data_IF_740039935908
#
_entry.id   IF_740039935908
#
_cell.length_a   1.000
_cell.length_b   1.000
_cell.length_c   1.000
_cell.angle_alpha   90.00
_cell.angle_beta   90.00
_cell.angle_gamma   90.00
#
_symmetry.space_group_name_H-M   'P 1'
#
loop_
_entity.id
_entity.type
_entity.pdbx_description
1 polymer ?
#
# COMPACT_ATOMS: atom_id res chain seq x y z
N UNK A 1 -14.31 7.82 18.23
CA UNK A 1 -14.73 6.86 16.81
C UNK A 1 -12.77 6.13 16.51
N UNK A 2 -13.77 4.51 15.59
CA UNK A 2 -12.17 3.57 15.32
C UNK A 2 -12.11 4.52 13.86
N UNK A 3 -11.08 4.11 13.31
CA UNK A 3 -10.86 4.73 11.90
C UNK A 3 -11.81 3.55 11.18
N UNK A 4 -11.81 3.60 9.90
CA UNK A 4 -12.87 2.95 8.88
C UNK A 4 -11.39 2.61 7.76
N UNK A 5 -11.23 1.03 7.70
CA UNK A 5 -10.57 0.86 7.24
C UNK A 5 -10.81 -0.07 5.54
N UNK A 6 -10.72 0.08 4.53
CA UNK A 6 -11.30 -0.52 3.12
C UNK A 6 -10.58 -1.12 2.53
N UNK A 7 -10.50 -2.36 2.32
CA UNK A 7 -9.57 -3.53 1.56
C UNK A 7 -10.50 -3.55 0.19
N UNK A 8 -10.24 -3.22 -1.05
CA UNK A 8 -10.42 -3.97 -1.86
C UNK A 8 -10.06 -5.17 -2.60
N UNK A 9 -10.23 -5.92 -3.77
CA UNK A 9 -9.94 -7.25 -3.62
C UNK A 9 -8.89 -7.32 -4.91
N UNK A 10 -7.78 -7.72 -4.80
CA UNK A 10 -6.67 -7.24 -6.07
C UNK A 10 -5.85 -6.42 -6.15
N UNK A 11 -5.77 -6.36 -7.30
CA UNK A 11 -5.18 -4.39 -7.52
C UNK A 11 -6.12 -3.77 -7.79
N UNK A 12 -5.56 -2.30 -8.34
CA UNK A 12 -6.36 -0.99 -9.04
C UNK A 12 -7.17 -1.31 -9.52
N UNK A 13 -6.91 -2.17 -10.94
CA UNK A 13 -7.83 -2.13 -12.31
C UNK A 13 -8.24 -3.46 -11.88
N UNK A 14 -8.73 -4.34 -10.66
CA UNK A 14 -9.78 -5.07 -10.97
C UNK A 14 -11.07 -4.92 -11.10
N UNK A 15 -12.03 -5.62 -11.97
CA UNK A 15 -12.62 -5.30 -12.04
C UNK A 15 -13.86 -5.58 -11.04
N UNK A 16 -14.80 -4.58 -10.08
CA UNK A 16 -15.94 -5.11 -9.43
C UNK A 16 -17.18 -5.53 -10.48
N UNK A 17 -17.33 -4.71 -11.13
CA UNK A 17 -18.51 -5.34 -11.90
C UNK A 17 -17.70 -4.88 -13.42
N UNK A 18 -18.84 -4.93 -14.49
CA UNK A 18 -18.60 -5.62 -15.78
C UNK A 18 -18.44 -4.18 -16.48
N UNK A 19 -18.22 -2.84 -15.34
CA UNK A 19 -18.31 -1.53 -16.45
C UNK A 19 -17.31 -0.66 -15.18
N UNK A 20 -17.02 -1.18 -13.87
CA UNK A 20 -16.15 -0.41 -12.80
C UNK A 20 -15.16 -1.19 -12.19
N UNK A 21 -14.10 -0.81 -12.34
CA UNK A 21 -13.28 -1.63 -11.56
C UNK A 21 -12.71 -0.94 -10.00
N UNK A 22 -11.85 -1.10 -9.22
CA UNK A 22 -11.63 -0.36 -7.97
C UNK A 22 -11.08 0.77 -7.89
N UNK A 23 -10.07 1.03 -8.51
CA UNK A 23 -9.39 2.43 -9.09
C UNK A 23 -10.70 3.95 -9.18
N UNK A 24 -11.77 3.18 -10.10
CA UNK A 24 -13.07 3.94 -10.61
C UNK A 24 -13.78 4.13 -9.04
N UNK A 25 -13.57 3.19 -7.81
CA UNK A 25 -14.49 3.59 -6.74
C UNK A 25 -13.34 4.34 -6.02
N UNK A 26 -12.46 4.41 -5.53
CA UNK A 26 -11.26 5.32 -5.35
C UNK A 26 -11.31 6.57 -5.57
N UNK A 27 -11.67 6.76 -7.03
CA UNK A 27 -11.85 8.11 -7.68
C UNK A 27 -12.65 8.59 -6.96
N UNK A 28 -14.06 8.48 -7.31
CA UNK A 28 -15.33 8.68 -6.65
C UNK A 28 -15.40 9.36 -5.04
N UNK A 29 -15.00 8.32 -4.32
CA UNK A 29 -14.41 8.66 -3.08
C UNK A 29 -13.52 9.47 -2.17
N UNK A 30 -12.33 9.88 -3.46
CA UNK A 30 -10.97 10.21 -3.03
C UNK A 30 -10.94 10.44 -1.89
N UNK A 31 -10.65 9.65 -0.97
CA UNK A 31 -10.03 8.83 0.31
C UNK A 31 -8.73 8.83 -0.14
N UNK A 32 -7.60 9.08 1.21
CA UNK A 32 -6.68 8.40 0.78
C UNK A 32 -5.97 7.21 1.13
N UNK A 33 -5.20 6.30 0.46
CA UNK A 33 -5.04 5.07 -0.23
C UNK A 33 -3.72 5.06 0.29
N UNK A 34 -3.16 3.50 0.78
CA UNK A 34 -1.88 3.02 0.90
C UNK A 34 -2.01 2.05 0.43
N UNK A 35 -0.59 2.15 -0.40
CA UNK A 35 -0.42 0.52 -1.74
C UNK A 35 0.37 -0.38 -0.67
N UNK A 36 -0.19 -1.26 -1.11
CA UNK A 36 0.46 -2.57 -0.83
C UNK A 36 1.27 -3.29 -1.98
N UNK A 37 2.91 -3.18 -1.80
CA UNK A 37 3.22 -3.99 -2.58
C UNK A 37 3.81 -4.98 -2.34
N UNK A 38 4.58 -5.89 -2.76
CA UNK A 38 5.32 -7.06 -2.82
C UNK A 38 6.60 -6.62 -2.80
N UNK A 39 7.91 -7.57 -2.23
CA UNK A 39 9.15 -7.43 -2.59
C UNK A 39 9.88 -8.35 -3.54
N UNK A 40 8.91 -8.95 -4.39
CA UNK A 40 9.12 -9.56 -5.49
C UNK A 40 10.01 -9.08 -6.63
N UNK A 41 10.46 -9.88 -7.67
CA UNK A 41 10.86 -9.41 -9.26
C UNK A 41 9.43 -9.19 -9.33
N UNK A 42 9.36 -7.78 -10.41
CA UNK A 42 8.22 -7.37 -11.07
C UNK A 42 7.48 -6.16 -10.11
N UNK A 43 8.01 -5.92 -8.80
CA UNK A 43 7.32 -4.93 -7.96
C UNK A 43 7.68 -3.59 -8.75
N UNK A 44 8.89 -3.28 -8.98
CA UNK A 44 9.10 -2.00 -9.17
C UNK A 44 8.87 -1.37 -10.25
N UNK A 45 7.85 -2.58 -11.28
CA UNK A 45 7.00 -2.20 -12.35
C UNK A 45 5.77 -1.53 -12.08
N UNK A 46 5.34 -2.74 -11.34
CA UNK A 46 3.64 -3.03 -11.01
C UNK A 46 3.44 -1.78 -10.06
N UNK A 47 4.29 -1.44 -9.15
CA UNK A 47 4.05 -0.21 -7.81
C UNK A 47 4.14 1.52 -8.62
N UNK A 48 5.35 1.32 -9.59
CA UNK A 48 5.22 2.28 -10.49
C UNK A 48 4.26 2.86 -11.25
N UNK A 49 3.97 1.77 -12.09
CA UNK A 49 2.50 1.90 -12.72
C UNK A 49 1.31 2.48 -11.84
N UNK A 50 1.28 1.06 -10.54
CA UNK A 50 -0.08 1.67 -9.58
C UNK A 50 -0.05 3.10 -9.42
N UNK A 51 1.11 3.47 -8.79
CA UNK A 51 1.82 5.02 -8.29
C UNK A 51 0.86 5.95 -9.86
N UNK A 52 1.44 5.72 -10.64
CA UNK A 52 1.04 6.95 -11.59
C UNK A 52 -0.86 6.79 -12.25
N UNK A 53 -1.18 5.60 -12.28
CA UNK A 53 -3.21 5.18 -12.12
C UNK A 53 -3.84 6.34 -11.32
N UNK A 54 -2.92 6.07 -9.59
CA UNK A 54 -3.59 6.96 -8.69
C UNK A 54 -3.81 8.37 -9.01
N UNK A 55 -2.37 8.88 -9.41
CA UNK A 55 -2.16 10.22 -9.82
C UNK A 55 -2.85 10.49 -10.75
N UNK A 56 -3.04 9.53 -12.20
CA UNK A 56 -3.64 10.36 -13.18
C UNK A 56 -5.28 10.51 -12.58
N UNK A 57 -5.56 10.00 -11.71
CA UNK A 57 -7.24 10.09 -11.03
C UNK A 57 -6.75 10.81 -9.68
N UNK A 58 -6.21 11.51 -9.63
CA UNK A 58 -6.12 12.51 -8.28
C UNK A 58 -6.21 11.80 -7.23
N UNK A 59 -6.02 10.63 -7.07
CA UNK A 59 -5.93 9.74 -5.98
C UNK A 59 -5.42 10.28 -5.01
N UNK A 60 -5.37 10.57 -3.49
CA UNK A 60 -4.16 10.79 -2.76
C UNK A 60 -3.89 9.29 -2.25
N UNK A 61 -2.84 9.21 -2.16
CA UNK A 61 -1.33 8.33 -1.61
C UNK A 61 -1.16 8.61 -0.23
N UNK A 62 -1.02 8.02 0.51
CA UNK A 62 -0.53 8.19 1.93
C UNK A 62 0.97 7.94 1.74
N UNK A 63 1.11 6.45 1.12
CA UNK A 63 2.48 6.05 1.22
C UNK A 63 2.10 4.24 0.77
N UNK A 64 3.35 3.57 0.68
CA UNK A 64 3.61 2.38 0.61
C UNK A 64 3.62 1.31 1.70
N UNK A 65 2.79 0.69 1.44
CA UNK A 65 3.80 -1.02 2.97
C UNK A 65 4.12 -2.44 1.91
N UNK A 66 5.17 -2.41 2.43
CA UNK A 66 6.10 -3.52 1.76
C UNK A 66 5.84 -4.83 2.31
N UNK A 67 5.11 -6.22 1.87
CA UNK A 67 5.27 -7.31 2.13
C UNK A 67 5.74 -8.31 1.54
N UNK A 68 6.84 -9.18 2.33
CA UNK A 68 7.92 -9.82 2.18
C UNK A 68 9.04 -9.91 2.65
N UNK A 69 10.15 -10.80 2.63
CA UNK A 69 11.68 -10.60 2.52
C UNK A 69 11.80 -9.21 2.42
N UNK A 70 13.06 -8.50 2.91
CA UNK A 70 13.70 -7.20 2.67
C UNK A 70 14.12 -7.27 1.53
N UNK A 71 14.45 -6.15 0.57
CA UNK A 71 15.19 -5.44 -0.26
C UNK A 71 15.39 -4.56 -0.94
N UNK A 72 16.25 -3.69 0.50
CA UNK A 72 16.23 -2.47 0.53
C UNK A 72 16.72 -1.55 -1.03
N UNK A 73 17.28 -2.04 -1.83
CA UNK A 73 17.41 -1.55 -3.12
C UNK A 73 16.03 -1.09 -3.58
N UNK A 74 15.44 -2.38 -4.28
CA UNK A 74 14.07 -2.41 -4.86
C UNK A 74 13.26 -1.47 -3.66
N UNK A 75 13.20 -1.36 -2.88
CA UNK A 75 12.59 -0.41 -1.56
C UNK A 75 12.42 0.96 -2.39
N UNK A 76 13.77 1.34 -2.19
CA UNK A 76 14.45 2.65 -2.17
C UNK A 76 14.34 2.92 -3.89
N UNK A 77 14.34 2.11 -4.62
CA UNK A 77 14.55 2.72 -6.20
C UNK A 77 12.93 3.18 -6.01
N UNK A 78 11.83 2.15 -5.35
CA UNK A 78 10.37 2.79 -5.46
C UNK A 78 10.00 3.83 -4.37
N UNK A 79 10.59 4.06 -3.63
CA UNK A 79 10.25 5.14 -2.83
C UNK A 79 10.31 6.56 -3.71
N UNK A 80 11.97 6.60 -4.20
CA UNK A 80 12.75 7.88 -5.41
C UNK A 80 12.10 8.13 -6.05
N UNK A 81 11.45 7.06 -7.38
CA UNK A 81 10.89 7.06 -8.61
C UNK A 81 9.36 7.50 -8.68
N UNK A 82 8.72 6.86 -6.99
CA UNK A 82 7.32 6.59 -7.15
C UNK A 82 6.85 7.74 -6.00
N UNK A 83 8.28 8.43 -5.53
CA UNK A 83 7.95 10.08 -4.79
C UNK A 83 7.29 9.99 -3.71
N UNK A 84 6.80 8.93 -2.85
CA UNK A 84 5.66 8.67 -1.90
C UNK A 84 6.44 7.55 -0.99
N UNK A 85 6.22 8.28 0.34
CA UNK A 85 6.79 7.51 1.52
C UNK A 85 6.61 6.13 1.81
N UNK A 86 7.37 5.46 2.34
CA UNK A 86 7.83 3.93 2.78
C UNK A 86 6.87 3.67 3.93
N UNK A 87 5.83 3.91 4.42
CA UNK A 87 5.00 3.48 5.25
C UNK A 87 5.71 2.13 6.51
N UNK A 88 6.51 1.42 5.92
CA UNK A 88 7.01 0.17 6.56
C UNK A 88 7.01 -0.95 5.29
N UNK A 89 7.76 -2.08 6.28
CA UNK A 89 7.65 -3.34 5.66
C UNK A 89 6.99 -4.54 6.84
N UNK A 90 6.24 -5.33 6.39
CA UNK A 90 5.54 -6.59 7.29
C UNK A 90 6.46 -8.08 6.35
N UNK A 91 7.27 -8.50 7.37
CA UNK A 91 8.23 -9.76 6.72
C UNK A 91 6.55 -10.94 6.75
N UNK A 92 7.22 -12.07 6.16
CA UNK A 92 6.36 -13.15 6.13
C UNK A 92 6.70 -13.75 7.76
N UNK A 93 5.49 -13.87 8.35
CA UNK A 93 5.08 -14.33 9.67
C UNK A 93 5.12 -16.19 9.91
N UNK A 94 5.83 -16.41 10.39
CA UNK A 94 5.72 -18.07 10.57
C UNK A 94 5.87 -18.62 12.19
N UNK A 95 4.67 -18.58 13.07
CA UNK A 95 3.64 -18.43 12.70
C UNK A 95 2.70 -17.31 13.00
N UNK A 96 1.92 -17.06 11.78
CA UNK A 96 1.19 -15.88 11.52
C UNK A 96 -0.08 -15.98 12.20
N UNK A 97 0.11 -14.97 14.08
CA UNK A 97 -0.91 -14.83 15.15
C UNK A 97 -1.00 -13.61 15.18
N UNK A 98 -2.11 -13.17 15.86
CA UNK A 98 -2.35 -12.17 16.51
C UNK A 98 -1.53 -11.02 17.09
N UNK A 99 -0.82 -11.72 18.06
CA UNK A 99 0.42 -11.43 18.94
C UNK A 99 1.99 -11.37 17.71
N UNK A 100 2.23 -11.94 16.84
CA UNK A 100 3.30 -12.04 16.07
C UNK A 100 2.96 -11.11 14.98
N UNK A 101 1.75 -10.59 14.28
CA UNK A 101 1.60 -9.63 13.59
C UNK A 101 1.51 -8.25 13.97
N UNK A 102 1.18 -8.20 15.56
CA UNK A 102 0.98 -6.98 15.93
C UNK A 102 2.40 -6.53 16.60
N UNK A 103 3.13 -7.10 16.86
CA UNK A 103 4.59 -6.94 17.10
C UNK A 103 5.37 -6.80 15.76
N UNK A 104 5.15 -7.29 14.45
CA UNK A 104 5.77 -6.98 13.12
C UNK A 104 5.08 -5.80 12.71
N UNK A 105 4.00 -5.19 13.26
CA UNK A 105 3.50 -3.77 12.97
C UNK A 105 4.08 -2.88 13.71
N UNK A 106 4.25 -3.05 15.00
CA UNK A 106 4.69 -2.22 16.07
C UNK A 106 6.39 -2.09 15.59
N UNK A 107 7.33 -2.83 15.18
CA UNK A 107 8.62 -2.37 14.75
C UNK A 107 8.58 -2.06 13.34
N UNK A 108 7.86 -2.86 11.98
CA UNK A 108 8.10 -2.34 11.21
C UNK A 108 7.21 -1.23 10.28
N UNK A 109 6.69 -0.44 11.18
CA UNK A 109 5.82 0.33 10.26
C UNK A 109 5.34 1.65 11.29
N UNK A 110 5.74 2.87 11.03
CA UNK A 110 5.10 4.29 11.00
C UNK A 110 3.68 4.80 11.53
N UNK A 111 3.53 4.15 12.41
CA UNK A 111 2.17 4.61 12.74
C UNK A 111 0.96 6.09 12.49
N UNK A 112 2.48 6.68 12.86
CA UNK A 112 1.98 8.15 12.74
C UNK A 112 2.00 8.57 11.40
N UNK A 113 3.10 8.42 10.23
CA UNK A 113 2.73 8.31 8.82
C UNK A 113 1.00 8.00 8.71
N UNK A 114 0.50 7.05 8.86
CA UNK A 114 -0.74 6.19 8.82
C UNK A 114 -2.08 6.87 9.63
N UNK A 115 -2.10 7.43 10.42
CA UNK A 115 -2.72 7.96 11.44
C UNK A 115 -3.39 9.59 10.62
N UNK A 116 -2.48 9.87 10.18
CA UNK A 116 -2.92 11.38 10.38
C UNK A 116 -2.11 12.54 11.06
N UNK A 117 -1.36 13.25 11.21
CA UNK A 117 -0.54 14.05 12.12
C UNK A 117 -1.99 15.03 12.45
N UNK A 118 -2.07 15.27 13.46
CA UNK A 118 -2.99 16.18 14.40
C UNK A 118 -3.93 17.25 12.99
#
# INVERSE_FOLDING_TARGET
PTPLVIEGAGGLMVPLNRQTRFIDIFEQWRLPVILCARTALGTINHTLLSIEALRARSIPLIGIAFIGEEVADTQRTIVEFGGVPQLGRLPHLGPLTGETLRDAMISGFDLAMIAGGD
#
